data_IF_672142894679
#
_entry.id   IF_672142894679
#
_cell.length_a   1.000
_cell.length_b   1.000
_cell.length_c   1.000
_cell.angle_alpha   90.00
_cell.angle_beta   90.00
_cell.angle_gamma   90.00
#
_symmetry.space_group_name_H-M   'P 1'
#
loop_
_entity.id
_entity.type
_entity.pdbx_description
1 polymer ?
#
# COMPACT_ATOMS: atom_id res chain seq x y z
N UNK A 1 -0.86 14.92 -36.23
CA UNK A 1 0.01 15.22 -34.95
C UNK A 1 -1.07 14.75 -33.39
N UNK A 2 -0.37 13.58 -33.58
CA UNK A 2 -0.84 12.25 -32.08
C UNK A 2 -0.73 13.24 -30.81
N UNK A 3 -2.42 13.87 -30.38
CA UNK A 3 -2.20 14.38 -29.02
C UNK A 3 -1.55 13.40 -27.97
N UNK A 4 -0.85 13.66 -27.02
CA UNK A 4 -0.48 13.53 -25.60
C UNK A 4 -2.17 13.40 -25.02
N UNK A 5 -1.99 11.38 -24.65
CA UNK A 5 -3.32 11.15 -23.63
C UNK A 5 -3.27 11.81 -22.61
N UNK A 6 -4.27 11.96 -21.97
CA UNK A 6 -4.54 12.66 -20.89
C UNK A 6 -3.76 11.43 -19.32
N UNK A 7 -4.19 10.29 -19.72
CA UNK A 7 -3.92 8.94 -18.90
C UNK A 7 -3.44 8.08 -19.56
N UNK A 8 -2.37 7.39 -18.89
CA UNK A 8 -1.72 6.25 -19.26
C UNK A 8 -2.53 4.98 -18.84
N UNK A 9 -3.49 4.34 -18.77
CA UNK A 9 -3.23 2.89 -17.70
C UNK A 9 -2.24 2.07 -18.44
N UNK A 10 -1.55 1.71 -17.30
CA UNK A 10 -0.43 0.83 -17.05
C UNK A 10 -1.60 -0.70 -16.43
N UNK A 11 -1.06 -1.68 -17.62
CA UNK A 11 -1.54 -2.59 -17.18
C UNK A 11 -0.32 -4.35 -17.73
N UNK A 12 0.43 -4.39 -16.49
CA UNK A 12 1.31 -5.92 -16.80
C UNK A 12 0.13 -7.07 -16.42
N UNK A 13 0.72 -7.96 -17.05
CA UNK A 13 -0.01 -8.80 -17.56
C UNK A 13 0.34 -10.23 -17.65
N UNK A 14 0.08 -11.11 -16.67
CA UNK A 14 0.81 -13.02 -17.11
C UNK A 14 0.04 -13.63 -16.67
N UNK A 15 -0.81 -14.56 -17.94
CA UNK A 15 -1.18 -15.71 -18.32
C UNK A 15 -2.65 -15.75 -18.08
N UNK A 16 -3.75 -14.33 -17.98
CA UNK A 16 -4.29 -13.54 -17.56
C UNK A 16 -5.71 -14.00 -18.72
N UNK A 17 -5.81 -14.69 -19.64
CA UNK A 17 -6.63 -15.07 -20.45
C UNK A 17 -8.06 -15.40 -20.33
N UNK A 18 -7.86 -15.86 -18.95
CA UNK A 18 -9.18 -16.49 -18.37
C UNK A 18 -10.23 -15.16 -17.63
N UNK A 19 -9.71 -13.80 -17.30
CA UNK A 19 -9.90 -12.53 -16.91
C UNK A 19 -9.88 -11.73 -17.64
N UNK A 20 -9.28 -11.20 -18.51
CA UNK A 20 -8.57 -10.63 -19.33
C UNK A 20 -10.04 -9.78 -20.29
N UNK A 21 -10.73 -10.80 -20.58
CA UNK A 21 -11.70 -9.83 -21.54
C UNK A 21 -12.55 -8.64 -20.53
N UNK A 22 -12.70 -9.33 -19.36
CA UNK A 22 -13.91 -8.37 -18.55
C UNK A 22 -13.30 -6.96 -18.11
N UNK A 23 -12.19 -7.48 -17.60
CA UNK A 23 -10.85 -6.45 -17.31
C UNK A 23 -11.09 -5.19 -18.60
N UNK A 24 -10.55 -5.57 -19.52
CA UNK A 24 -10.60 -4.69 -21.16
C UNK A 24 -12.00 -3.52 -21.37
N UNK A 25 -13.20 -4.72 -21.36
CA UNK A 25 -14.29 -4.16 -21.10
C UNK A 25 -14.31 -3.20 -20.26
N UNK A 26 -14.38 -3.20 -18.90
CA UNK A 26 -14.51 -2.41 -18.07
C UNK A 26 -13.65 -0.89 -18.23
N UNK A 27 -11.93 -1.04 -19.16
CA UNK A 27 -11.29 -0.36 -19.37
C UNK A 27 -11.84 0.71 -20.57
N UNK A 28 -12.41 -0.24 -21.61
CA UNK A 28 -13.18 0.17 -22.85
C UNK A 28 -14.25 1.15 -22.55
N UNK A 29 -15.23 1.03 -21.68
CA UNK A 29 -16.22 1.74 -21.02
C UNK A 29 -15.96 2.89 -20.12
N UNK A 30 -14.51 3.26 -19.78
CA UNK A 30 -14.54 4.43 -18.90
C UNK A 30 -15.23 5.72 -19.76
N UNK A 31 -15.81 6.92 -18.87
CA UNK A 31 -16.56 7.68 -19.31
C UNK A 31 -14.96 8.84 -19.87
N UNK A 32 -14.00 8.66 -19.14
CA UNK A 32 -12.97 9.70 -20.01
C UNK A 32 -12.13 8.78 -20.84
N UNK A 33 -12.52 9.60 -22.30
CA UNK A 33 -11.96 9.11 -23.59
C UNK A 33 -10.57 9.00 -23.95
N UNK A 34 -9.73 10.12 -23.02
CA UNK A 34 -8.86 10.29 -23.56
C UNK A 34 -7.72 9.93 -22.76
N UNK A 35 -7.31 8.49 -22.93
CA UNK A 35 -6.35 7.51 -22.52
C UNK A 35 -6.27 6.71 -23.37
N UNK A 36 -4.68 6.47 -22.68
CA UNK A 36 -3.88 4.85 -23.34
C UNK A 36 -4.28 3.84 -22.62
N UNK A 37 -4.40 2.67 -23.24
CA UNK A 37 -4.11 1.51 -22.60
C UNK A 37 -2.81 0.65 -22.41
N UNK A 38 -1.98 0.56 -21.80
CA UNK A 38 -0.75 0.14 -22.18
C UNK A 38 -0.33 -1.03 -21.44
N UNK A 39 -0.74 -2.39 -22.32
CA UNK A 39 -0.20 -3.99 -21.85
C UNK A 39 1.02 -3.68 -22.21
N UNK A 40 1.55 -4.35 -20.60
CA UNK A 40 2.67 -5.26 -20.77
C UNK A 40 2.95 -6.71 -20.56
N UNK A 41 3.38 -7.55 -21.65
CA UNK A 41 3.22 -9.07 -21.41
C UNK A 41 4.17 -9.42 -20.84
N UNK A 42 3.98 -10.32 -19.62
CA UNK A 42 5.19 -10.88 -18.88
C UNK A 42 5.31 -12.12 -19.55
N UNK A 43 6.21 -12.44 -20.74
CA UNK A 43 5.81 -13.71 -21.13
C UNK A 43 4.51 -14.77 -21.46
N UNK A 44 3.47 -14.16 -21.50
CA UNK A 44 2.37 -14.77 -20.96
C UNK A 44 2.19 -16.34 -22.33
N UNK A 45 1.59 -17.30 -22.02
CA UNK A 45 1.97 -18.54 -22.49
C UNK A 45 0.31 -19.20 -23.03
N UNK A 46 -0.96 -18.64 -22.27
CA UNK A 46 -1.82 -18.89 -22.52
C UNK A 46 -2.72 -18.70 -23.20
N UNK A 47 -2.59 -17.60 -24.50
CA UNK A 47 -3.57 -16.57 -25.46
C UNK A 47 -3.75 -15.55 -24.43
N UNK A 48 -3.12 -14.73 -23.72
CA UNK A 48 -3.42 -13.35 -23.02
C UNK A 48 -2.97 -12.58 -24.25
N UNK A 49 -1.83 -13.11 -25.01
CA UNK A 49 -1.36 -11.78 -26.11
C UNK A 49 -2.59 -12.03 -27.06
N UNK A 50 -2.57 -13.03 -27.56
CA UNK A 50 -3.18 -12.86 -29.12
C UNK A 50 -4.62 -12.53 -28.80
N UNK A 51 -5.65 -12.60 -27.48
CA UNK A 51 -6.36 -11.45 -27.15
C UNK A 51 -6.17 -10.09 -27.40
N UNK A 52 -4.96 -9.40 -26.53
CA UNK A 52 -4.73 -8.08 -26.53
C UNK A 52 -4.34 -7.60 -27.98
N UNK A 53 -3.66 -8.36 -28.83
CA UNK A 53 -3.62 -8.11 -30.10
C UNK A 53 -4.82 -8.09 -31.14
N UNK A 54 -6.11 -8.80 -30.75
CA UNK A 54 -7.18 -8.70 -30.95
C UNK A 54 -7.78 -7.28 -30.86
N UNK A 55 -7.75 -6.51 -29.48
CA UNK A 55 -8.36 -5.98 -29.25
C UNK A 55 -7.69 -4.87 -29.56
N UNK A 56 -6.30 -4.45 -29.65
CA UNK A 56 -5.49 -3.29 -30.50
C UNK A 56 -5.50 -3.31 -31.72
N UNK A 57 -6.18 -3.97 -32.74
CA UNK A 57 -6.68 -4.11 -33.87
C UNK A 57 -7.94 -3.23 -33.89
N UNK A 58 -9.18 -3.61 -32.88
CA UNK A 58 -10.20 -2.59 -33.26
C UNK A 58 -10.07 -1.15 -32.04
N UNK A 59 -9.24 -1.07 -31.44
CA UNK A 59 -9.01 0.18 -30.66
C UNK A 59 -7.34 0.30 -30.41
N UNK A 60 -7.21 1.83 -31.09
CA UNK A 60 -6.05 2.33 -31.41
C UNK A 60 -5.25 2.65 -30.11
N UNK A 61 -6.33 2.99 -29.02
CA UNK A 61 -5.79 3.41 -28.05
C UNK A 61 -5.14 1.87 -27.48
N UNK A 62 -5.38 0.98 -27.19
CA UNK A 62 -4.78 -0.40 -27.05
C UNK A 62 -3.09 -0.43 -27.40
N UNK A 63 -1.78 -0.29 -26.52
CA UNK A 63 -0.50 -0.48 -26.95
C UNK A 63 -0.29 -2.12 -26.16
N UNK A 64 0.17 -3.20 -26.63
CA UNK A 64 0.99 -4.42 -26.34
C UNK A 64 2.53 -4.11 -26.72
N UNK A 65 2.73 -4.22 -25.21
CA UNK A 65 4.69 -4.40 -25.06
C UNK A 65 5.06 -5.74 -24.45
N UNK A 66 6.26 -6.08 -25.21
CA UNK A 66 6.31 -7.56 -24.72
C UNK A 66 7.64 -6.81 -23.14
N UNK A 67 7.45 -7.20 -22.18
CA UNK A 67 8.38 -7.04 -20.80
C UNK A 67 9.88 -7.38 -21.17
N UNK A 68 10.74 -6.19 -20.64
CA UNK A 68 11.92 -6.81 -21.24
C UNK A 68 12.61 -7.76 -20.79
N UNK A 69 12.37 -8.29 -18.77
CA UNK A 69 12.63 -9.59 -18.79
C UNK A 69 11.37 -10.23 -17.71
N UNK A 70 11.27 -11.21 -17.41
CA UNK A 70 10.35 -12.08 -16.63
C UNK A 70 10.14 -11.13 -15.50
N UNK A 71 8.79 -10.75 -14.91
CA UNK A 71 8.73 -10.55 -13.61
C UNK A 71 8.06 -9.04 -13.38
N UNK A 72 7.18 -9.00 -12.62
CA UNK A 72 6.10 -7.86 -12.38
C UNK A 72 7.07 -6.22 -12.45
N UNK A 73 7.93 -5.96 -11.32
CA UNK A 73 8.50 -4.88 -11.48
C UNK A 73 9.63 -4.51 -12.68
N UNK A 74 9.58 -5.50 -13.80
CA UNK A 74 10.33 -5.18 -14.59
C UNK A 74 9.35 -4.73 -15.98
N UNK A 75 8.25 -5.08 -15.67
CA UNK A 75 6.80 -4.67 -16.41
C UNK A 75 6.12 -3.54 -16.04
N UNK A 76 6.28 -3.32 -15.03
CA UNK A 76 6.07 -1.71 -14.09
C UNK A 76 6.60 -0.63 -15.00
N UNK A 77 8.08 -0.93 -14.37
CA UNK A 77 8.87 -0.12 -14.80
C UNK A 77 9.24 0.50 -16.93
N UNK A 78 9.03 -0.83 -17.36
CA UNK A 78 9.07 -1.01 -18.74
C UNK A 78 7.84 0.09 -19.16
N UNK A 79 6.25 -0.79 -18.60
CA UNK A 79 5.45 0.86 -18.58
C UNK A 79 5.39 1.98 -18.38
N UNK A 80 6.23 2.50 -17.25
CA UNK A 80 6.13 4.07 -16.93
C UNK A 80 7.28 4.34 -17.86
N UNK A 81 8.41 3.75 -18.36
CA UNK A 81 8.82 4.47 -19.52
C UNK A 81 8.24 4.61 -20.66
N UNK A 82 7.86 3.98 -21.08
CA UNK A 82 6.60 3.74 -22.20
C UNK A 82 5.79 4.69 -22.38
N UNK A 83 5.35 4.95 -21.18
CA UNK A 83 4.11 5.85 -21.31
C UNK A 83 3.46 6.97 -21.18
N UNK A 84 2.78 7.77 -22.30
CA UNK A 84 2.88 8.71 -23.38
C UNK A 84 2.28 9.47 -21.97
N UNK A 85 1.54 9.23 -21.21
CA UNK A 85 0.73 10.45 -20.93
C UNK A 85 1.27 10.79 -19.56
N UNK A 86 1.50 12.26 -18.64
CA UNK A 86 1.51 12.48 -17.52
C UNK A 86 1.21 11.58 -16.20
N UNK A 87 0.01 11.32 -16.18
CA UNK A 87 -1.01 10.46 -15.33
C UNK A 87 -0.92 8.75 -15.79
N UNK A 88 -0.49 8.09 -14.78
CA UNK A 88 -0.43 6.80 -14.98
C UNK A 88 -1.48 5.90 -13.68
N UNK A 89 -2.65 5.52 -14.38
CA UNK A 89 -3.75 4.13 -13.68
C UNK A 89 -2.96 2.91 -14.02
N UNK A 90 -2.38 2.47 -12.53
CA UNK A 90 -2.36 1.02 -12.28
C UNK A 90 -3.59 0.42 -12.82
N UNK A 91 -3.65 -0.69 -13.35
CA UNK A 91 -4.62 -1.98 -13.48
C UNK A 91 -4.23 -3.30 -13.33
N UNK A 92 -4.66 -4.38 -12.94
CA UNK A 92 -4.45 -5.87 -13.04
C UNK A 92 -5.27 -6.37 -13.90
N UNK A 93 -4.68 -7.18 -14.38
CA UNK A 93 -5.48 -7.75 -15.75
C UNK A 93 -6.64 -9.27 -15.50
N UNK A 94 -6.69 -8.94 -14.03
CA UNK A 94 -7.84 -9.32 -13.73
C UNK A 94 -9.47 -8.70 -12.54
N UNK A 95 -8.89 -7.37 -12.53
CA UNK A 95 -9.49 -6.53 -11.83
C UNK A 95 -10.64 -5.73 -12.69
N UNK A 96 -11.51 -5.09 -12.31
CA UNK A 96 -12.53 -4.24 -12.99
C UNK A 96 -12.48 -2.99 -12.40
N UNK A 97 -12.69 -2.11 -13.51
CA UNK A 97 -12.75 -0.84 -12.92
C UNK A 97 -13.99 -0.13 -12.70
N UNK A 98 -14.31 0.59 -12.00
CA UNK A 98 -15.52 1.73 -12.02
C UNK A 98 -15.74 2.44 -13.27
N UNK A 99 -16.37 3.24 -14.68
CA UNK A 99 -16.57 3.49 -15.88
C UNK A 99 -16.30 4.65 -15.22
N UNK A 100 -16.22 5.23 -14.04
CA UNK A 100 -16.07 7.29 -13.74
C UNK A 100 -14.51 6.68 -13.25
N UNK A 101 -13.52 5.76 -12.61
CA UNK A 101 -12.47 5.60 -12.74
C UNK A 101 -11.29 6.94 -12.90
N UNK A 102 -11.07 6.75 -14.18
CA UNK A 102 -10.08 7.21 -14.81
C UNK A 102 -10.72 9.01 -15.22
N UNK A 103 -11.57 9.33 -15.10
CA UNK A 103 -12.11 10.66 -14.84
C UNK A 103 -12.02 11.35 -13.20
N UNK A 104 -12.63 10.48 -12.76
CA UNK A 104 -12.47 11.32 -11.16
C UNK A 104 -11.26 11.42 -10.67
N UNK A 105 -9.80 10.55 -11.02
CA UNK A 105 -9.21 10.34 -10.44
C UNK A 105 -8.05 11.29 -11.02
N UNK A 106 -8.06 11.85 -12.42
CA UNK A 106 -7.31 12.31 -13.07
C UNK A 106 -7.99 14.13 -13.00
N UNK A 107 -9.42 14.08 -12.43
CA UNK A 107 -9.54 15.73 -11.81
C UNK A 107 -9.59 15.89 -10.44
N UNK A 108 -9.39 14.69 -9.87
CA UNK A 108 -8.68 14.92 -8.51
C UNK A 108 -7.00 15.76 -8.06
N UNK A 109 -6.15 14.88 -9.48
CA UNK A 109 -5.00 15.59 -9.43
C UNK A 109 -4.76 16.87 -10.00
N UNK A 110 -6.05 16.57 -10.63
CA UNK A 110 -5.81 18.57 -11.71
C UNK A 110 -6.21 19.20 -10.61
N UNK A 111 -7.39 19.05 -9.67
CA UNK A 111 -7.95 20.09 -8.37
C UNK A 111 -6.89 20.31 -7.87
N UNK A 112 -5.77 19.48 -7.57
CA UNK A 112 -5.08 19.01 -6.11
C UNK A 112 -3.31 18.91 -6.54
N UNK A 113 -2.76 19.67 -7.26
CA UNK A 113 -1.64 19.56 -7.60
C UNK A 113 -0.43 19.64 -6.82
N UNK A 114 -0.86 19.46 -5.78
CA UNK A 114 0.05 19.02 -4.19
C UNK A 114 0.15 17.46 -3.81
N UNK A 115 -0.86 16.69 -4.15
CA UNK A 115 -0.99 15.60 -4.50
C UNK A 115 -0.20 14.87 -6.02
N UNK A 116 0.39 13.50 -5.36
CA UNK A 116 1.36 12.99 -6.23
C UNK A 116 0.58 11.38 -6.88
N UNK A 117 0.07 10.63 -5.98
CA UNK A 117 -1.19 9.89 -5.72
C UNK A 117 -2.34 9.57 -5.10
N UNK A 118 -3.47 9.22 -6.27
CA UNK A 118 -4.67 9.28 -5.41
C UNK A 118 -4.66 7.85 -5.66
N UNK A 119 -5.53 7.19 -4.56
CA UNK A 119 -6.03 5.59 -4.91
C UNK A 119 -7.59 6.09 -4.77
N UNK A 120 -8.06 4.53 -4.83
CA UNK A 120 -9.99 4.85 -4.19
C UNK A 120 -10.14 3.68 -3.12
N UNK A 121 -11.44 3.85 -2.75
CA UNK A 121 -12.10 2.98 -2.36
C UNK A 121 -12.35 1.34 -3.04
N UNK A 122 -11.43 0.29 -2.54
CA UNK A 122 -12.22 -0.69 -2.96
C UNK A 122 -13.16 -1.71 -2.64
N UNK A 123 -13.31 -3.04 -3.33
CA UNK A 123 -14.23 -4.13 -3.56
C UNK A 123 -13.58 -4.95 -3.51
N UNK A 124 -13.59 -6.36 -2.57
CA UNK A 124 -13.38 -7.56 -3.30
C UNK A 124 -14.29 -8.18 -3.82
N UNK A 125 -13.72 -9.57 -4.72
CA UNK A 125 -14.98 -10.13 -5.67
C UNK A 125 -14.21 -10.89 -6.04
N UNK A 126 -14.94 -12.17 -6.29
CA UNK A 126 -16.20 -12.87 -6.16
C UNK A 126 -16.38 -12.74 -4.16
N UNK A 127 -17.55 -12.50 -4.26
CA UNK A 127 -17.62 -12.46 -2.72
C UNK A 127 -17.11 -13.70 -1.53
N UNK A 128 -17.62 -15.01 -2.05
CA UNK A 128 -17.56 -16.06 -1.78
C UNK A 128 -16.03 -16.70 -1.94
N UNK A 129 -14.93 -15.80 -2.16
CA UNK A 129 -13.63 -16.29 -2.19
C UNK A 129 -13.36 -14.89 -1.20
N UNK A 130 -13.60 -14.36 -0.82
CA UNK A 130 -13.14 -13.41 0.46
C UNK A 130 -12.84 -13.58 1.44
N UNK A 131 -11.88 -14.16 2.25
CA UNK A 131 -11.72 -14.08 3.61
C UNK A 131 -11.75 -13.33 4.97
N UNK A 132 -11.90 -13.14 5.80
CA UNK A 132 -12.34 -12.44 7.11
C UNK A 132 -11.09 -11.49 6.70
N UNK A 133 -9.63 -12.08 7.00
CA UNK A 133 -8.84 -11.44 7.24
C UNK A 133 -8.81 -9.95 6.21
N UNK A 134 -9.15 -10.33 4.75
CA UNK A 134 -9.39 -9.77 3.93
C UNK A 134 -10.45 -8.74 4.11
N UNK A 135 -11.57 -8.75 4.13
CA UNK A 135 -12.75 -8.16 4.66
C UNK A 135 -12.19 -6.87 6.04
N UNK A 136 -11.43 -7.48 6.85
CA UNK A 136 -11.17 -7.04 7.82
C UNK A 136 -9.86 -5.43 7.66
N UNK A 137 -8.69 -6.13 6.40
CA UNK A 137 -7.97 -5.33 6.06
C UNK A 137 -8.96 -4.36 4.99
N UNK A 138 -9.56 -4.52 4.17
CA UNK A 138 -10.70 -3.78 3.45
C UNK A 138 -11.19 -2.81 4.00
N UNK A 139 -11.82 -3.28 5.20
CA UNK A 139 -12.73 -2.15 6.06
C UNK A 139 -11.45 -1.18 6.76
N UNK A 140 -10.39 -1.92 6.73
CA UNK A 140 -9.59 -0.37 7.90
C UNK A 140 -9.02 0.33 6.45
N UNK A 141 -8.25 -0.35 5.43
CA UNK A 141 -7.59 0.46 4.09
C UNK A 141 -8.80 1.60 3.79
N UNK A 142 -10.07 1.18 3.19
CA UNK A 142 -11.11 1.85 2.78
C UNK A 142 -11.68 3.06 4.13
N UNK A 143 -10.62 2.54 5.49
CA UNK A 143 -11.38 4.23 6.21
C UNK A 143 -10.44 4.96 6.26
N UNK A 144 -8.98 4.73 5.72
CA UNK A 144 -7.88 5.68 5.37
C UNK A 144 -8.14 6.48 3.82
N UNK A 145 -9.14 7.57 4.72
CA UNK A 145 -9.49 8.66 3.54
C UNK A 145 -8.69 10.07 3.73
N UNK A 146 -8.71 10.36 5.04
CA UNK A 146 -7.93 11.57 5.18
C UNK A 146 -6.13 11.39 5.07
N UNK A 147 -5.43 12.79 4.67
CA UNK A 147 -3.77 12.82 4.64
C UNK A 147 -3.17 12.49 5.41
N UNK A 148 -3.70 12.77 7.05
CA UNK A 148 -2.99 12.21 8.22
C UNK A 148 -3.25 10.87 8.29
N UNK A 149 -4.17 10.45 7.93
CA UNK A 149 -4.49 8.90 8.68
C UNK A 149 -3.68 7.46 7.43
N UNK A 150 -3.53 8.36 5.91
CA UNK A 150 -2.91 7.80 4.86
C UNK A 150 -1.38 8.12 5.56
N UNK A 151 -0.67 8.82 6.02
CA UNK A 151 0.72 9.23 6.10
C UNK A 151 0.84 8.11 7.61
N UNK A 152 -0.05 8.21 8.79
CA UNK A 152 0.38 7.62 9.90
C UNK A 152 0.07 6.08 10.03
N UNK A 153 -0.90 5.74 8.84
CA UNK A 153 -0.98 4.21 8.71
C UNK A 153 -0.14 3.59 8.10
N UNK A 154 0.78 4.33 7.33
CA UNK A 154 1.84 3.40 6.66
C UNK A 154 2.69 2.56 6.84
N UNK A 155 2.65 2.53 7.93
CA UNK A 155 3.77 1.79 8.90
C UNK A 155 2.61 0.26 9.38
N UNK A 156 1.44 0.64 9.50
CA UNK A 156 0.30 -0.55 9.64
C UNK A 156 0.36 -1.13 8.75
N UNK A 157 0.43 -1.18 7.73
CA UNK A 157 0.02 -2.02 6.23
C UNK A 157 -0.18 -1.26 5.25
N UNK A 158 -0.39 -1.42 4.06
CA UNK A 158 -0.39 -0.69 2.76
C UNK A 158 -1.94 0.03 3.01
N UNK A 159 -1.76 1.52 3.31
CA UNK A 159 -3.74 2.30 3.28
C UNK A 159 -3.92 1.93 1.74
N UNK A 160 -3.07 1.82 0.74
CA UNK A 160 -3.83 2.00 -0.66
C UNK A 160 -3.68 0.50 -1.49
N UNK A 161 -4.21 0.12 -2.09
CA UNK A 161 -4.39 -1.08 -3.11
C UNK A 161 -3.92 -0.47 -4.65
N UNK A 162 -2.98 -1.71 -4.87
CA UNK A 162 -1.98 -1.54 -5.81
C UNK A 162 -2.79 -0.37 -7.37
N UNK A 163 -3.80 -1.83 -7.52
CA UNK A 163 -4.69 -1.39 -8.73
C UNK A 163 -5.49 -0.53 -8.81
N UNK A 164 -5.47 0.07 -7.59
CA UNK A 164 -6.58 1.47 -7.46
C UNK A 164 -6.45 2.33 -7.36
N UNK A 165 -4.68 2.79 -7.88
CA UNK A 165 -3.72 4.09 -7.98
C UNK A 165 -4.06 4.75 -8.98
N UNK A 166 -3.64 6.21 -9.18
CA UNK A 166 -3.27 6.67 -10.05
C UNK A 166 -2.24 8.04 -9.68
N UNK A 167 -1.18 8.13 -10.43
CA UNK A 167 -0.06 9.01 -9.53
C UNK A 167 0.45 9.90 -10.90
N UNK A 168 1.32 10.65 -10.68
CA UNK A 168 1.90 11.40 -11.29
C UNK A 168 3.13 10.81 -12.05
N UNK A 169 3.67 10.57 -13.24
CA UNK A 169 5.09 9.90 -13.49
C UNK A 169 6.05 10.54 -13.41
N UNK A 170 6.28 11.64 -13.69
CA UNK A 170 7.46 12.42 -13.13
C UNK A 170 7.62 12.29 -11.35
N UNK A 171 6.53 12.35 -10.30
CA UNK A 171 6.84 11.97 -9.02
C UNK A 171 7.65 10.38 -8.91
N UNK A 172 7.13 9.13 -9.43
CA UNK A 172 7.49 8.11 -9.54
C UNK A 172 8.77 7.61 -10.10
N UNK A 173 8.85 8.34 -11.33
CA UNK A 173 10.45 8.14 -11.78
C UNK A 173 11.27 8.65 -11.34
N UNK A 174 11.13 10.26 -10.25
CA UNK A 174 12.52 10.64 -9.72
C UNK A 174 12.34 9.77 -8.32
N UNK A 175 11.50 9.02 -7.50
CA UNK A 175 11.63 8.11 -6.61
C UNK A 175 12.60 6.78 -7.32
N UNK A 176 13.09 7.17 -8.72
CA UNK A 176 13.80 5.50 -9.29
C UNK A 176 12.29 4.72 -9.55
N UNK A 177 11.04 4.46 -9.89
CA UNK A 177 10.51 3.69 -10.48
C UNK A 177 9.89 2.49 -9.24
N UNK A 178 9.71 1.40 -9.81
CA UNK A 178 9.73 0.17 -8.71
C UNK A 178 10.92 -0.34 -8.52
N UNK A 179 11.16 -0.75 -7.46
CA UNK A 179 12.53 -1.97 -6.77
C UNK A 179 12.48 -3.37 -6.87
N UNK A 180 13.13 -3.89 -7.54
CA UNK A 180 12.94 -5.64 -7.13
C UNK A 180 13.82 -5.60 -5.85
N UNK A 181 13.36 -6.90 -5.09
CA UNK A 181 13.71 -7.19 -3.66
C UNK A 181 13.15 -8.47 -3.40
N UNK A 182 13.64 -8.61 -1.73
CA UNK A 182 12.62 -9.79 -1.10
C UNK A 182 11.45 -9.27 -0.22
N UNK A 183 10.84 -8.02 -0.89
CA UNK A 183 9.74 -7.25 -0.45
C UNK A 183 8.89 -7.03 -1.56
N UNK A 184 7.71 -6.76 -0.94
CA UNK A 184 6.31 -5.99 -1.87
C UNK A 184 6.99 -4.75 -2.26
N UNK A 185 6.65 -4.97 -3.55
CA UNK A 185 7.19 -4.03 -4.56
C UNK A 185 6.34 -2.49 -4.72
N UNK A 186 5.34 -2.05 -4.41
CA UNK A 186 4.19 -1.56 -4.37
C UNK A 186 4.43 -1.09 -2.87
N UNK A 187 4.62 -1.81 -1.67
CA UNK A 187 4.66 -1.05 -0.59
C UNK A 187 6.07 -0.64 -0.09
N UNK A 188 7.09 -0.86 -1.00
CA UNK A 188 7.99 -0.06 -0.68
C UNK A 188 8.20 1.53 -1.68
N UNK A 189 7.78 1.70 -2.91
CA UNK A 189 7.04 2.65 -3.43
C UNK A 189 6.43 3.57 -2.33
N UNK A 190 5.31 3.10 -1.85
CA UNK A 190 4.61 4.01 -0.94
C UNK A 190 5.06 4.24 0.07
N UNK A 191 6.18 3.45 0.93
CA UNK A 191 7.04 4.00 1.97
C UNK A 191 7.96 5.10 1.52
N UNK A 192 8.66 4.74 0.33
CA UNK A 192 9.90 5.52 -0.38
C UNK A 192 9.03 6.99 -0.75
N UNK A 193 7.98 7.13 -1.99
CA UNK A 193 7.25 8.20 -1.66
C UNK A 193 7.01 9.33 -0.84
N UNK A 194 6.48 8.47 0.65
CA UNK A 194 6.30 8.99 1.50
C UNK A 194 7.55 9.51 2.30
N UNK A 195 8.26 8.73 2.65
CA UNK A 195 9.64 9.30 3.10
C UNK A 195 10.25 10.60 2.47
N UNK A 196 10.10 10.40 0.79
CA UNK A 196 10.68 11.75 0.09
C UNK A 196 9.51 13.22 0.19
N UNK A 197 8.86 12.71 1.30
CA UNK A 197 7.21 14.15 1.40
C UNK A 197 6.50 13.96 0.08
N UNK A 198 6.24 13.18 -0.10
CA UNK A 198 4.71 13.11 -1.63
C UNK A 198 3.73 12.68 -1.02
N UNK A 199 2.81 13.57 -1.29
CA UNK A 199 1.22 13.45 -0.67
C UNK A 199 0.62 12.54 -1.52
N UNK A 200 -0.03 11.22 -0.62
CA UNK A 200 -0.96 10.57 -1.28
C UNK A 200 -2.65 10.99 -0.34
N UNK A 201 -3.21 10.52 -1.71
CA UNK A 201 -4.72 10.88 -1.77
C UNK A 201 -5.77 9.50 -1.13
N UNK A 202 -6.93 9.51 -1.10
CA UNK A 202 -7.83 8.55 -1.25
C UNK A 202 -9.58 9.32 -2.16
N UNK A 203 -9.72 9.12 -2.85
CA UNK A 203 -11.12 9.28 -3.25
C UNK A 203 -12.21 8.60 -2.07
N UNK A 204 -13.08 8.78 -1.85
CA UNK A 204 -14.18 8.38 -0.91
C UNK A 204 -15.03 7.41 -2.05
N UNK A 205 -14.86 7.18 -3.06
CA UNK A 205 -15.61 6.23 -3.87
C UNK A 205 -14.81 4.66 -3.90
N UNK A 206 -15.86 3.60 -4.29
CA UNK A 206 -15.10 2.48 -5.15
C UNK A 206 -15.38 2.54 -6.05
N UNK A 207 -13.82 2.36 -6.61
CA UNK A 207 -13.52 2.95 -8.40
C UNK A 207 -13.38 1.58 -8.97
N UNK A 208 -12.62 0.42 -8.20
CA UNK A 208 -12.20 -0.37 -8.31
C UNK A 208 -13.00 -1.96 -7.96
N UNK A 209 -13.40 -2.77 -8.44
CA UNK A 209 -13.65 -4.20 -7.92
C UNK A 209 -12.08 -5.21 -8.04
N UNK A 210 -11.65 -5.27 -6.90
CA UNK A 210 -10.33 -6.40 -6.88
C UNK A 210 -10.69 -7.68 -7.00
N UNK A 211 -10.14 -8.72 -7.36
CA UNK A 211 -10.39 -9.90 -7.86
C UNK A 211 -9.88 -10.51 -6.71
N UNK A 212 -10.23 -11.47 -5.98
CA UNK A 212 -9.77 -12.71 -4.86
C UNK A 212 -9.67 -14.05 -5.31
N UNK A 213 -8.14 -14.51 -5.94
CA UNK A 213 -8.23 -15.66 -6.32
C UNK A 213 -6.74 -16.57 -5.29
N UNK A 214 -7.02 -17.64 -5.51
CA UNK A 214 -5.74 -18.78 -4.50
C UNK A 214 -4.68 -18.32 -5.48
N UNK A 215 -4.50 -18.19 -6.36
CA UNK A 215 -3.06 -18.31 -7.42
C UNK A 215 -2.95 -16.89 -7.18
N UNK A 216 -3.62 -15.64 -6.87
CA UNK A 216 -2.83 -14.25 -6.59
C UNK A 216 -1.55 -14.74 -6.01
N UNK A 217 -0.39 -12.96 -7.18
CA UNK A 217 0.76 -13.18 -6.80
C UNK A 217 0.78 -12.67 -4.73
N UNK A 218 0.45 -12.06 -4.63
CA UNK A 218 0.44 -11.24 -3.45
C UNK A 218 -0.18 -12.78 -1.83
N UNK A 219 -0.60 -13.96 -2.26
CA UNK A 219 -0.60 -15.07 -1.41
C UNK A 219 0.11 -16.52 -1.83
N UNK A 220 1.28 -16.55 -2.90
CA UNK A 220 1.90 -17.40 -3.36
C UNK A 220 3.66 -16.69 -3.39
N UNK A 221 4.02 -15.89 -3.62
CA UNK A 221 5.26 -15.18 -3.81
C UNK A 221 5.37 -15.09 -2.27
N UNK A 222 6.92 -14.97 -1.84
CA UNK A 222 7.65 -15.00 -0.50
C UNK A 222 8.10 -13.74 0.25
N UNK A 223 8.07 -12.80 -1.28
CA UNK A 223 8.09 -11.45 -1.19
C UNK A 223 6.40 -10.46 -0.32
N UNK A 224 5.77 -11.35 -0.59
CA UNK A 224 4.38 -10.88 0.71
C UNK A 224 4.37 -11.71 2.02
N UNK A 225 5.32 -12.42 2.11
CA UNK A 225 5.43 -12.86 3.76
C UNK A 225 5.50 -11.58 4.38
N UNK A 226 5.24 -12.09 6.12
CA UNK A 226 4.63 -11.48 6.70
C UNK A 226 6.67 -10.41 7.44
N UNK A 227 7.12 -11.67 7.37
CA UNK A 227 9.06 -10.68 7.76
C UNK A 227 9.31 -9.99 6.61
N UNK A 228 9.17 -10.11 5.04
CA UNK A 228 9.08 -9.26 4.38
C UNK A 228 8.26 -8.02 4.64
N UNK A 229 7.73 -8.26 5.11
CA UNK A 229 6.50 -6.46 5.22
C UNK A 229 7.19 -5.86 7.13
N UNK A 230 7.52 -6.95 7.55
CA UNK A 230 7.99 -6.12 9.07
C UNK A 230 9.67 -5.68 8.67
N UNK A 231 10.01 -6.36 8.06
CA UNK A 231 11.59 -5.79 7.30
C UNK A 231 11.86 -4.88 6.85
N UNK A 232 10.79 -4.47 5.74
CA UNK A 232 10.58 -3.45 4.80
C UNK A 232 10.28 -1.93 5.54
N UNK A 233 9.48 -2.40 6.67
CA UNK A 233 8.97 -1.44 7.54
C UNK A 233 9.73 -1.32 8.23
N UNK A 234 10.52 -1.86 9.26
CA UNK A 234 11.65 -1.27 10.21
C UNK A 234 12.58 -0.84 9.40
N UNK A 235 13.06 -0.89 8.00
CA UNK A 235 14.10 -0.27 7.67
C UNK A 235 13.52 1.22 7.15
N UNK A 236 12.02 1.28 6.74
CA UNK A 236 11.59 3.00 6.54
C UNK A 236 11.42 3.94 8.27
N UNK A 237 10.57 3.21 8.80
CA UNK A 237 10.42 3.77 10.68
C UNK A 237 11.91 3.75 11.03
N UNK A 238 13.17 3.05 10.99
CA UNK A 238 14.07 3.79 11.35
C UNK A 238 14.64 5.22 10.98
N UNK A 239 14.31 5.36 9.70
CA UNK A 239 14.28 7.07 9.25
C UNK A 239 13.57 7.88 9.49
N UNK A 240 11.94 7.71 9.99
CA UNK A 240 11.26 8.26 10.23
C UNK A 240 11.93 9.17 11.02
N UNK A 241 12.06 10.84 10.87
CA UNK A 241 11.92 12.01 11.82
C UNK A 241 11.50 11.84 13.37
N UNK A 242 10.12 11.18 13.29
CA UNK A 242 9.58 11.49 14.63
C UNK A 242 10.10 9.98 15.52
N UNK A 243 10.85 9.21 15.08
CA UNK A 243 11.75 8.15 15.93
C UNK A 243 12.94 8.70 16.36
N UNK A 244 13.56 10.00 16.00
CA UNK A 244 14.89 10.44 15.97
C UNK A 244 14.91 12.18 16.72
N UNK A 245 13.98 12.23 17.63
CA UNK A 245 13.82 13.42 18.79
C UNK A 245 14.09 13.19 19.49
N UNK A 246 15.03 12.40 20.41
CA UNK A 246 15.90 11.91 21.58
C UNK A 246 14.83 11.68 22.28
N UNK A 247 13.72 11.52 22.49
CA UNK A 247 12.60 11.09 23.56
C UNK A 247 12.52 9.75 23.27
N UNK A 248 12.39 9.15 24.61
CA UNK A 248 12.71 7.29 25.02
C UNK A 248 11.54 6.52 23.82
N UNK A 249 11.90 5.35 23.58
CA UNK A 249 10.72 5.04 22.62
C UNK A 249 10.14 3.98 23.53
N UNK A 250 8.77 3.46 23.27
CA UNK A 250 8.12 2.56 24.25
C UNK A 250 7.15 1.13 23.34
N UNK A 251 7.33 0.30 23.50
CA UNK A 251 6.99 0.01 22.27
C UNK A 251 5.24 -0.91 23.28
N UNK A 252 4.01 -0.84 22.65
CA UNK A 252 3.37 -0.95 22.98
C UNK A 252 2.43 -2.98 22.68
N UNK A 253 2.94 -3.73 23.72
CA UNK A 253 2.85 -4.99 23.07
C UNK A 253 3.96 -6.08 23.41
N UNK A 254 3.77 -6.78 24.27
CA UNK A 254 4.47 -7.79 25.01
C UNK A 254 4.60 -8.95 25.00
N UNK A 255 3.75 -9.49 24.11
CA UNK A 255 2.92 -10.62 23.43
C UNK A 255 4.59 -11.26 22.75
N UNK A 256 4.51 -12.87 22.31
CA UNK A 256 5.47 -13.48 21.59
C UNK A 256 5.51 -12.73 20.46
N UNK A 257 4.37 -12.93 19.60
CA UNK A 257 4.05 -12.43 18.51
C UNK A 257 4.02 -10.95 17.99
N UNK A 258 4.04 -10.15 18.77
CA UNK A 258 4.53 -8.57 18.81
C UNK A 258 5.98 -8.56 18.55
N UNK A 259 6.75 -8.98 19.66
CA UNK A 259 8.24 -8.87 19.84
C UNK A 259 8.83 -9.85 18.90
N UNK A 260 8.27 -10.59 18.09
CA UNK A 260 8.84 -11.34 16.76
C UNK A 260 8.74 -10.07 15.60
N UNK A 261 7.81 -9.70 15.77
CA UNK A 261 7.67 -8.33 14.94
C UNK A 261 8.46 -7.11 15.31
N UNK A 262 8.68 -6.69 15.90
CA UNK A 262 10.52 -6.02 15.99
C UNK A 262 11.29 -5.73 16.06
N UNK A 263 11.80 -7.36 15.75
CA UNK A 263 13.19 -8.02 15.99
C UNK A 263 13.91 -7.31 14.53
N UNK A 264 13.39 -6.46 13.69
CA UNK A 264 13.98 -6.05 12.42
C UNK A 264 14.53 -4.34 13.03
N UNK A 265 13.48 -3.82 13.79
CA UNK A 265 13.63 -2.63 14.87
C UNK A 265 14.62 -2.83 15.46
N UNK A 266 14.53 -3.67 16.34
CA UNK A 266 15.40 -3.33 17.43
C UNK A 266 16.87 -3.58 16.82
N UNK A 267 16.99 -4.42 16.05
CA UNK A 267 18.41 -4.56 15.21
C UNK A 267 18.90 -3.66 14.03
N UNK A 268 17.99 -2.40 13.69
CA UNK A 268 18.42 -1.04 13.90
C UNK A 268 19.06 -0.46 14.52
N UNK A 269 19.07 -0.74 16.11
CA UNK A 269 19.17 0.19 16.93
C UNK A 269 18.16 0.41 17.56
N UNK A 270 16.87 0.54 17.53
CA UNK A 270 15.75 1.20 18.11
C UNK A 270 15.34 0.27 19.12
N UNK A 271 16.07 0.22 20.59
CA UNK A 271 15.64 -0.23 21.57
C UNK A 271 14.32 0.34 22.60
N UNK A 272 13.41 -0.35 23.14
CA UNK A 272 12.16 0.35 24.03
C UNK A 272 12.54 0.65 25.29
N UNK A 273 12.37 1.92 25.71
CA UNK A 273 12.39 1.84 27.87
C UNK A 273 12.24 0.99 28.17
N UNK A 274 10.83 0.69 27.54
CA UNK A 274 10.02 -0.03 28.17
C UNK A 274 8.96 -1.04 27.55
N UNK A 275 8.26 -2.11 28.01
CA UNK A 275 7.25 -2.79 27.05
C UNK A 275 5.98 -2.28 28.31
N UNK A 276 4.85 -1.76 26.96
CA UNK A 276 3.63 -1.59 27.32
C UNK A 276 3.14 -3.72 27.31
N UNK A 277 2.02 -4.01 28.50
CA UNK A 277 1.17 -4.64 28.45
C UNK A 277 -0.52 -4.61 29.29
N UNK A 278 -1.32 -4.89 28.60
CA UNK A 278 -2.89 -5.17 29.48
C UNK A 278 -3.00 -6.28 30.43
N UNK A 279 -2.29 -6.83 29.81
CA UNK A 279 -1.77 -8.50 30.35
C UNK A 279 -1.55 -8.62 31.70
N UNK A 280 -2.32 -8.54 32.86
CA UNK A 280 -1.46 -8.74 34.71
C UNK A 280 -0.87 -9.83 34.70
N UNK A 281 -0.52 -11.04 34.11
CA UNK A 281 0.39 -12.37 34.34
C UNK A 281 1.79 -11.45 33.66
N UNK A 282 1.60 -10.68 32.69
CA UNK A 282 3.49 -9.81 31.31
C UNK A 282 3.40 -8.99 32.36
N UNK A 283 2.62 -7.49 33.46
CA UNK A 283 3.26 -6.80 34.14
C UNK A 283 4.10 -7.09 34.60
N UNK A 284 4.97 -6.71 35.34
CA UNK A 284 6.52 -6.60 36.25
C UNK A 284 7.27 -7.68 35.43
N UNK A 285 7.06 -8.34 34.71
CA UNK A 285 8.10 -9.21 34.24
C UNK A 285 9.17 -8.72 33.38
N UNK A 286 10.41 -8.41 32.96
CA UNK A 286 11.21 -8.21 32.02
C UNK A 286 11.62 -8.80 30.84
N UNK A 287 12.11 -8.16 29.93
CA UNK A 287 12.18 -8.97 28.12
C UNK A 287 13.55 -7.91 28.02
N UNK A 288 14.33 -9.19 28.19
CA UNK A 288 15.94 -8.80 27.82
C UNK A 288 16.25 -7.25 28.91
N UNK A 289 16.56 -7.50 29.76
CA UNK A 289 16.07 -6.46 31.03
C UNK A 289 15.21 -5.62 30.57
N UNK A 290 14.55 -5.51 29.78
CA UNK A 290 13.48 -4.06 29.16
C UNK A 290 12.41 -4.33 30.33
N UNK A 291 11.84 -3.46 30.87
CA UNK A 291 10.60 -3.95 31.91
C UNK A 291 9.28 -3.86 31.40
N UNK A 292 8.32 -4.87 31.88
CA UNK A 292 6.84 -4.29 31.54
C UNK A 292 5.99 -3.92 32.29
N UNK A 293 5.25 -2.96 31.37
CA UNK A 293 4.53 -1.87 32.38
C UNK A 293 3.16 -2.15 32.20
N UNK A 294 2.18 -1.22 33.09
CA UNK A 294 0.93 -1.28 32.38
C UNK A 294 1.09 0.36 31.89
N UNK A 295 -0.34 0.35 30.98
CA UNK A 295 -0.35 1.17 30.04
C UNK A 295 -0.17 2.86 31.07
N UNK A 296 -0.79 3.02 32.26
CA UNK A 296 -0.59 3.71 33.20
C UNK A 296 0.40 4.59 33.48
N UNK A 297 1.75 3.46 33.08
CA UNK A 297 3.00 4.29 33.29
C UNK A 297 3.64 5.31 32.36
N UNK A 298 2.23 5.33 31.24
CA UNK A 298 2.70 6.45 30.27
C UNK A 298 2.28 8.22 31.05
N UNK A 299 1.20 8.10 32.13
CA UNK A 299 0.93 9.06 32.09
C UNK A 299 1.80 9.97 32.77
N UNK A 300 2.96 9.51 33.85
CA UNK A 300 3.43 10.01 34.80
C UNK A 300 4.70 10.62 33.83
N UNK A 301 5.27 10.67 32.44
CA UNK A 301 6.31 10.69 32.15
C UNK A 301 6.65 12.21 31.86
N UNK A 302 7.32 12.35 31.83
CA UNK A 302 8.50 13.98 31.46
C UNK A 302 9.55 14.12 31.37
N UNK A 303 10.13 14.13 29.63
CA UNK A 303 9.50 14.57 28.51
C UNK A 303 8.38 13.08 28.10
N UNK A 304 7.54 13.06 27.65
CA UNK A 304 6.51 12.33 27.32
C UNK A 304 6.84 11.25 26.11
N UNK A 305 7.39 9.98 26.64
CA UNK A 305 8.36 9.09 25.32
C UNK A 305 7.25 8.68 24.28
N UNK A 306 7.87 8.57 23.09
CA UNK A 306 7.49 8.21 21.68
C UNK A 306 6.82 7.07 21.72
N UNK A 307 5.65 6.56 21.40
CA UNK A 307 4.77 4.99 21.66
C UNK A 307 5.17 4.62 20.28
N UNK A 308 5.35 3.18 19.72
CA UNK A 308 5.24 2.38 18.85
C UNK A 308 4.20 1.12 19.29
N UNK A 309 2.82 0.81 18.43
CA UNK A 309 2.10 0.42 18.98
C UNK A 309 1.76 -0.81 17.76
N UNK A 310 2.75 -2.09 18.18
CA UNK A 310 2.95 -3.28 17.45
C UNK A 310 1.79 -4.20 17.43
N UNK A 311 0.82 -3.75 18.33
CA UNK A 311 -0.50 -4.80 18.50
C UNK A 311 -1.32 -4.84 17.21
N UNK A 312 -1.37 -5.85 16.30
CA UNK A 312 -2.20 -6.11 14.98
C UNK A 312 -2.99 -6.83 15.27
N UNK A 313 -4.50 -7.46 16.39
CA UNK A 313 -5.25 -8.08 16.89
C UNK A 313 -6.58 -6.98 16.73
N UNK A 314 -7.38 -7.60 15.97
CA UNK A 314 -8.90 -7.13 15.75
C UNK A 314 -8.92 -6.08 16.78
N UNK A 315 -9.67 -5.15 16.91
CA UNK A 315 -10.11 -4.28 17.86
C UNK A 315 -8.93 -3.48 19.00
N UNK A 316 -7.81 -4.04 18.77
CA UNK A 316 -6.97 -3.48 19.87
C UNK A 316 -6.27 -2.28 19.45
N UNK A 317 -6.39 -1.86 18.35
CA UNK A 317 -5.36 -0.88 17.54
C UNK A 317 -6.68 0.24 18.12
N UNK A 318 -7.56 -0.06 17.82
CA UNK A 318 -8.66 0.86 18.44
C UNK A 318 -8.71 1.41 19.95
N UNK A 319 -8.51 0.13 20.88
CA UNK A 319 -8.22 0.19 22.13
C UNK A 319 -6.97 1.00 22.63
N UNK A 320 -5.72 0.40 21.95
CA UNK A 320 -4.45 1.23 22.41
C UNK A 320 -5.00 3.16 21.97
N UNK A 321 -5.46 3.07 20.48
CA UNK A 321 -5.26 4.39 20.32
C UNK A 321 -6.20 5.40 21.29
N UNK A 322 -7.41 4.66 22.06
CA UNK A 322 -9.01 5.21 22.98
C UNK A 322 -7.40 5.83 24.23
N UNK A 323 -6.93 4.36 24.71
CA UNK A 323 -6.14 4.92 25.60
C UNK A 323 -5.38 5.70 25.37
N UNK A 324 -4.02 5.65 24.17
CA UNK A 324 -3.29 6.75 24.54
C UNK A 324 -3.68 8.40 24.63
N UNK A 325 -4.91 8.23 23.41
CA UNK A 325 -5.77 9.90 23.82
C UNK A 325 -6.23 10.42 24.69
N UNK A 326 -6.60 9.08 25.60
CA UNK A 326 -7.35 9.75 26.91
C UNK A 326 -6.09 10.21 28.02
N UNK A 327 -5.07 9.91 27.54
CA UNK A 327 -3.38 9.99 28.35
C UNK A 327 -2.82 11.52 27.48
N UNK A 328 -3.78 12.13 26.56
CA UNK A 328 -3.28 13.12 25.75
C UNK A 328 -2.50 12.55 24.76
N UNK A 329 -1.95 11.59 24.06
CA UNK A 329 -1.17 11.25 22.95
C UNK A 329 -1.99 11.00 22.03
N UNK A 330 -1.02 12.26 21.00
CA UNK A 330 -1.97 12.60 19.77
C UNK A 330 -0.57 11.49 18.62
N UNK A 331 -1.71 10.86 17.73
CA UNK A 331 -1.20 10.21 16.20
C UNK A 331 -0.58 10.92 15.99
N UNK A 332 0.49 10.24 15.29
CA UNK A 332 1.81 11.24 14.81
C UNK A 332 2.41 11.61 14.94
N UNK A 333 2.22 12.44 16.07
CA UNK A 333 3.44 13.22 17.04
C UNK A 333 3.74 12.64 18.06
N UNK A 334 3.06 11.68 18.96
CA UNK A 334 3.62 11.15 19.59
C UNK A 334 3.25 9.35 19.97
N UNK A 335 2.62 8.93 18.75
CA UNK A 335 2.60 7.12 19.07
C UNK A 335 2.54 6.99 17.20
N UNK A 336 2.79 6.15 16.81
CA UNK A 336 2.42 5.53 15.79
C UNK A 336 1.87 3.68 15.97
N UNK A 337 1.00 3.79 14.91
CA UNK A 337 0.28 2.07 14.68
C UNK A 337 1.60 1.59 13.50
N UNK A 338 1.93 0.10 14.26
CA UNK A 338 2.72 -0.38 13.43
C UNK A 338 2.39 -2.16 13.26
N UNK A 339 2.17 -2.54 12.12
CA UNK A 339 1.96 -3.83 11.49
C UNK A 339 0.42 -4.15 12.06
#
# INVERSE_FOLDING_TARGET
MTTTPAVTVLMPVHDARGTLEACLDSIQAQSLRDFELLVVDDASTDGTRDLIRARARDDPRVRLLRGPRPGLVACLNAGIEQARAPLIARMDGDDLMDVRRLALQRDYLRRHPDVDVVASRVRAFPGRSVRAGMEAYLRWQNACLDRDSLRDEVYVESPITHPSVMFRRETVVAAGGYRDGDFPEDYDLWLRLTERGARLAKIDRCLLHWRQHETSLSRRDPRYARDAFDRLRAHYLARDARLNTGRDLVFWGAGRRTRQRTTHIIAAGYSPRAWIDVDRKKIGNRIRDIPVVAPQWLANRTPRPFVLAWVASHGARENISAALAGMGYRRGVDYLAVG
#
